data_IF_032192165857
#
_entry.id   IF_032192165857
#
_cell.length_a   1.000
_cell.length_b   1.000
_cell.length_c   1.000
_cell.angle_alpha   90.00
_cell.angle_beta   90.00
_cell.angle_gamma   90.00
#
_symmetry.space_group_name_H-M   'P 1'
#
loop_
_entity.id
_entity.type
_entity.pdbx_description
1 polymer ?
#
# COMPACT_ATOMS: atom_id res chain seq x y z
N UNK A 1 7.71 1.85 6.38
CA UNK A 1 8.47 0.29 6.66
C UNK A 1 9.54 0.54 5.97
N UNK A 2 10.27 -0.93 5.90
CA UNK A 2 11.47 -1.06 5.14
C UNK A 2 11.77 -1.99 3.71
N UNK A 3 11.13 -1.62 3.08
CA UNK A 3 10.39 -1.79 1.45
C UNK A 3 11.67 -2.64 0.56
N UNK A 4 12.84 -1.90 0.81
CA UNK A 4 13.68 -2.83 0.24
C UNK A 4 15.21 -3.35 0.87
N UNK A 5 14.48 -3.79 2.29
CA UNK A 5 15.24 -4.26 3.27
C UNK A 5 16.87 -3.85 3.36
N UNK A 6 17.08 -2.39 3.34
CA UNK A 6 18.36 -1.55 3.17
C UNK A 6 18.56 -1.44 5.00
N UNK A 7 17.77 -1.25 5.62
CA UNK A 7 17.26 -0.90 7.12
C UNK A 7 17.48 0.36 7.59
N UNK A 8 16.98 0.90 6.51
CA UNK A 8 16.49 2.44 6.17
C UNK A 8 14.96 2.77 6.16
N UNK A 9 14.63 3.37 7.11
CA UNK A 9 13.24 3.75 6.84
C UNK A 9 12.63 4.59 5.61
N UNK A 10 11.72 3.89 4.85
CA UNK A 10 11.42 3.99 3.82
C UNK A 10 9.76 4.46 4.32
N UNK A 11 9.28 5.29 3.66
CA UNK A 11 7.43 6.33 3.49
C UNK A 11 6.88 5.72 2.36
N UNK A 12 5.50 5.14 2.81
CA UNK A 12 4.63 5.07 1.86
C UNK A 12 3.44 6.05 2.19
N UNK A 13 2.82 7.29 0.87
CA UNK A 13 2.02 7.94 0.84
C UNK A 13 0.36 7.72 0.06
N UNK A 14 -0.58 7.68 0.77
CA UNK A 14 -1.95 8.10 -0.30
C UNK A 14 -1.86 9.98 -1.16
N UNK A 15 -1.66 9.71 -2.24
CA UNK A 15 -2.07 11.18 -3.18
C UNK A 15 -3.49 10.99 -3.16
N UNK A 16 -4.38 10.98 -2.50
CA UNK A 16 -5.55 11.25 -2.90
C UNK A 16 -6.38 11.37 -4.25
N UNK A 17 -5.89 13.40 -4.60
CA UNK A 17 -6.09 13.62 -5.49
C UNK A 17 -5.39 13.72 -6.94
N UNK A 18 -4.35 12.57 -6.61
CA UNK A 18 -3.47 12.09 -7.44
C UNK A 18 -3.58 10.81 -8.39
N UNK A 19 -4.64 10.17 -7.74
CA UNK A 19 -4.81 8.68 -7.87
C UNK A 19 -4.15 7.71 -7.27
N UNK A 20 -2.87 8.27 -6.90
CA UNK A 20 -1.91 7.23 -6.70
C UNK A 20 -1.48 6.96 -4.53
N UNK A 21 -0.31 5.94 -4.99
CA UNK A 21 0.26 5.80 -3.74
C UNK A 21 2.08 6.45 -4.10
N UNK A 22 2.64 7.44 -3.12
CA UNK A 22 4.03 7.71 -3.48
C UNK A 22 5.02 7.24 -2.72
N UNK A 23 6.16 6.21 -3.19
CA UNK A 23 7.30 5.45 -2.30
C UNK A 23 8.37 6.54 -2.59
N UNK A 24 8.82 6.84 -1.13
CA UNK A 24 10.32 7.68 -1.22
C UNK A 24 11.54 6.11 -0.08
N UNK A 25 11.96 6.03 -0.70
CA UNK A 25 13.47 5.07 -0.56
C UNK A 25 14.29 6.29 0.71
N UNK A 26 14.27 5.52 1.89
CA UNK A 26 15.40 6.15 2.95
C UNK A 26 16.38 6.26 2.43
N UNK A 27 17.34 7.61 2.88
CA UNK A 27 18.87 6.97 2.75
C UNK A 27 19.98 6.56 3.82
N UNK A 28 18.62 6.51 5.14
CA UNK A 28 19.52 6.41 6.36
C UNK A 28 19.98 7.67 7.49
N UNK A 29 19.98 8.77 6.38
CA UNK A 29 21.01 10.30 7.10
C UNK A 29 19.55 11.14 7.37
N UNK A 30 17.89 10.51 7.21
CA UNK A 30 16.71 11.45 7.26
C UNK A 30 16.57 11.70 5.83
N UNK A 31 17.39 12.22 5.17
CA UNK A 31 16.82 12.13 4.03
C UNK A 31 15.69 10.81 2.61
N UNK A 32 15.51 11.24 1.92
CA UNK A 32 14.67 10.31 1.14
C UNK A 32 15.10 10.58 -0.45
N UNK A 33 15.29 9.51 -1.25
CA UNK A 33 14.98 9.62 -2.88
C UNK A 33 13.53 10.48 -3.73
N UNK A 34 14.09 10.12 -4.83
CA UNK A 34 12.97 11.12 -5.09
C UNK A 34 11.70 10.06 -5.43
N UNK A 35 10.76 10.46 -5.55
CA UNK A 35 9.39 9.83 -5.46
C UNK A 35 8.75 8.86 -6.57
N UNK A 36 8.41 7.37 -5.85
CA UNK A 36 8.29 6.40 -7.23
C UNK A 36 6.73 6.29 -7.34
N UNK A 37 6.31 6.47 -8.02
CA UNK A 37 4.35 6.77 -8.05
C UNK A 37 3.63 5.59 -8.65
N UNK A 38 2.97 4.80 -7.78
CA UNK A 38 2.12 3.65 -8.34
C UNK A 38 0.27 3.98 -8.80
N UNK A 39 -0.03 4.05 -9.22
CA UNK A 39 -1.66 4.34 -9.67
C UNK A 39 -2.51 3.38 -9.07
N UNK A 40 -3.32 3.87 -8.67
CA UNK A 40 -4.30 3.11 -7.71
C UNK A 40 -5.70 3.02 -8.62
N UNK A 41 -5.47 3.62 -9.86
CA UNK A 41 -6.86 3.50 -10.59
C UNK A 41 -7.48 4.60 -10.65
N UNK A 42 -7.68 4.93 -11.85
CA UNK A 42 -9.11 6.66 -12.12
C UNK A 42 -9.79 6.51 -11.39
N UNK A 43 -9.93 7.92 -10.68
CA UNK A 43 -11.18 8.55 -9.87
C UNK A 43 -10.79 7.59 -8.61
N UNK A 44 -9.69 6.61 -8.32
CA UNK A 44 -9.63 5.82 -6.72
C UNK A 44 -9.74 6.96 -5.36
N UNK A 45 -9.17 8.07 -5.63
CA UNK A 45 -9.42 9.01 -4.17
C UNK A 45 -8.99 8.05 -3.11
N UNK A 46 -7.27 7.71 -2.65
CA UNK A 46 -6.75 6.32 -2.15
C UNK A 46 -7.11 7.70 -0.79
N UNK A 47 -7.68 7.20 0.23
CA UNK A 47 -7.33 7.87 1.39
C UNK A 47 -6.47 7.01 2.98
N UNK A 48 -6.20 5.81 3.22
CA UNK A 48 -5.49 5.12 3.86
C UNK A 48 -4.19 4.08 2.97
N UNK A 49 -3.57 3.80 3.57
CA UNK A 49 -2.36 3.05 3.53
C UNK A 49 -1.69 2.67 4.45
N UNK A 50 -1.54 0.91 4.25
CA UNK A 50 -0.68 -0.07 5.24
C UNK A 50 0.25 -0.93 4.49
N UNK A 51 1.13 -1.47 5.39
CA UNK A 51 2.29 -2.09 5.03
C UNK A 51 1.84 -3.19 5.38
N UNK A 52 1.82 -4.49 5.18
CA UNK A 52 1.71 -5.92 5.29
C UNK A 52 2.36 -6.90 4.17
N UNK A 53 2.96 -7.78 4.83
CA UNK A 53 3.54 -9.11 3.99
C UNK A 53 1.94 -10.18 3.76
N UNK A 54 1.01 -9.83 2.50
CA UNK A 54 -0.62 -10.07 2.45
C UNK A 54 -0.44 -11.83 1.46
N UNK A 55 0.83 -11.53 1.07
CA UNK A 55 0.90 -12.65 0.00
C UNK A 55 1.77 -13.85 0.54
N UNK A 56 2.29 -13.63 1.95
CA UNK A 56 3.33 -14.49 2.32
C UNK A 56 4.37 -15.24 1.97
N UNK A 57 5.30 -14.04 1.06
CA UNK A 57 6.62 -14.07 0.56
C UNK A 57 7.82 -13.19 0.87
N UNK A 58 7.50 -13.04 2.00
CA UNK A 58 8.18 -12.15 3.00
C UNK A 58 8.89 -10.92 2.80
N UNK A 59 8.23 -10.27 2.04
CA UNK A 59 7.97 -8.48 1.44
C UNK A 59 6.96 -8.02 1.88
N UNK A 60 7.06 -6.61 2.03
CA UNK A 60 6.49 -5.60 2.39
C UNK A 60 5.46 -5.43 1.20
N UNK A 61 4.08 -5.50 1.12
CA UNK A 61 2.95 -5.09 0.12
C UNK A 61 2.49 -3.61 1.13
N UNK A 62 1.86 -3.35 -0.37
CA UNK A 62 1.06 -2.03 0.24
C UNK A 62 -0.42 -2.15 -0.26
N UNK A 63 -1.41 -1.90 1.21
CA UNK A 63 -2.99 -2.53 0.70
C UNK A 63 -3.24 -0.87 1.13
N UNK A 64 -4.12 -0.46 0.48
CA UNK A 64 -4.61 1.12 -0.07
C UNK A 64 -5.83 1.56 -0.36
N UNK A 65 -6.88 2.01 0.47
CA UNK A 65 -8.58 2.16 0.95
C UNK A 65 -8.37 3.37 -0.14
N UNK A 66 -9.31 2.80 -1.33
CA UNK A 66 -9.77 3.51 -2.28
C UNK A 66 -11.19 4.35 -1.98
N UNK A 67 -11.43 5.27 -1.36
CA UNK A 67 -12.52 5.70 -1.36
C UNK A 67 -13.73 5.98 -2.47
N UNK A 68 -13.50 6.63 -3.58
CA UNK A 68 -13.77 7.02 -5.12
C UNK A 68 -14.17 6.03 -5.54
N UNK A 69 -13.78 4.62 -5.47
CA UNK A 69 -13.83 3.47 -6.54
C UNK A 69 -14.78 2.17 -5.62
N UNK A 70 -14.79 2.61 -4.06
CA UNK A 70 -15.53 0.95 -3.49
C UNK A 70 -14.17 0.11 -3.72
N UNK A 71 -13.24 0.25 -3.17
CA UNK A 71 -12.15 -0.56 -3.66
C UNK A 71 -10.76 -0.30 -2.34
N UNK A 72 -10.37 -2.07 -2.12
CA UNK A 72 -9.19 -1.67 -1.79
C UNK A 72 -8.01 -2.73 -2.83
N UNK A 73 -6.85 -1.41 -3.07
CA UNK A 73 -5.63 -1.69 -4.10
C UNK A 73 -4.86 -3.05 -3.38
N UNK A 74 -4.16 -3.49 -3.86
CA UNK A 74 -2.98 -4.38 -3.16
C UNK A 74 -1.28 -4.57 -4.52
N UNK A 75 -0.99 -3.83 -4.34
CA UNK A 75 0.00 -3.88 -4.60
C UNK A 75 1.51 -4.41 -4.17
N UNK A 76 2.06 -5.82 -4.80
CA UNK A 76 3.03 -6.22 -4.41
C UNK A 76 3.81 -5.83 -4.27
N UNK A 77 5.03 -6.01 -2.95
CA UNK A 77 6.43 -5.59 -3.10
C UNK A 77 7.84 -6.62 -3.99
N UNK A 78 8.36 -6.01 -4.68
CA UNK A 78 9.62 -7.00 -5.43
C UNK A 78 10.53 -7.02 -4.08
N UNK A 79 10.55 -5.86 -3.14
CA UNK A 79 11.24 -6.31 -2.20
C UNK A 79 12.58 -5.41 -2.40
N UNK A 80 12.63 -4.62 -3.15
CA UNK A 80 13.95 -3.72 -3.85
C UNK A 80 13.50 -2.22 -3.93
N UNK A 81 11.97 -2.22 -2.68
CA UNK A 81 11.34 -0.74 -2.97
C UNK A 81 10.31 -0.77 -4.07
N UNK A 82 10.60 -1.59 -4.61
CA UNK A 82 9.56 -1.72 -6.61
C UNK A 82 8.26 -2.57 -6.50
N UNK A 83 7.23 -2.14 -6.78
CA UNK A 83 5.92 -2.83 -6.80
C UNK A 83 5.39 -3.35 -7.87
N UNK A 84 4.56 -4.23 -7.95
CA UNK A 84 3.65 -4.76 -9.13
C UNK A 84 2.35 -4.03 -9.49
N UNK A 85 1.79 -3.30 -10.55
CA UNK A 85 0.70 -2.52 -10.63
C UNK A 85 -0.53 -3.26 -9.78
N UNK A 86 -1.36 -2.03 -8.89
CA UNK A 86 -2.30 -2.36 -7.65
C UNK A 86 -3.11 -3.75 -8.84
N UNK A 87 -3.77 -4.39 -7.64
CA UNK A 87 -5.32 -5.34 -8.16
C UNK A 87 -6.07 -5.26 -7.06
N UNK A 88 -7.26 -4.62 -7.68
CA UNK A 88 -8.26 -4.28 -6.98
C UNK A 88 -9.51 -5.21 -6.33
N UNK A 89 -9.99 -5.13 -5.39
CA UNK A 89 -10.97 -5.85 -4.65
C UNK A 89 -12.30 -4.48 -4.35
N UNK A 90 -13.20 -5.29 -5.35
CA UNK A 90 -14.37 -4.38 -4.66
C UNK A 90 -15.19 -4.49 -2.87
N UNK A 91 -15.36 -3.28 -2.35
CA UNK A 91 -16.06 -3.47 -0.90
C UNK A 91 -17.51 -3.40 -1.02
N UNK A 92 -17.69 -3.12 -2.19
CA UNK A 92 -19.64 -3.19 -2.83
C UNK A 92 -19.94 -1.70 -2.58
N UNK A 93 -21.12 -1.47 -3.48
CA UNK A 93 -21.41 -0.47 -4.05
C UNK A 93 -21.50 0.93 -2.80
N UNK A 94 -21.21 2.09 -2.83
CA UNK A 94 -21.29 3.26 -1.96
C UNK A 94 -20.53 2.82 -0.55
N UNK A 95 -19.26 2.20 -0.60
CA UNK A 95 -18.96 1.77 0.84
C UNK A 95 -18.13 2.76 1.48
N UNK A 96 -17.35 3.68 0.18
CA UNK A 96 -16.69 4.95 0.52
C UNK A 96 -15.32 4.69 1.55
N UNK A 97 -14.76 3.82 1.84
CA UNK A 97 -13.77 3.46 2.52
C UNK A 97 -12.45 5.06 2.96
N UNK A 98 -12.55 4.90 4.39
CA UNK A 98 -11.44 5.80 4.35
C UNK A 98 -10.42 5.59 5.26
N UNK A 99 -10.71 4.00 5.58
CA UNK A 99 -9.27 2.99 6.58
C UNK A 99 -9.04 1.99 6.16
N UNK A 100 -8.27 1.29 6.23
CA UNK A 100 -7.73 -0.40 6.10
C UNK A 100 -6.65 -0.33 7.48
N UNK A 101 -6.77 -1.65 7.89
CA UNK A 101 -6.04 -1.93 8.95
C UNK A 101 -5.69 -3.37 8.75
N UNK A 102 -4.70 -4.13 9.01
CA UNK A 102 -4.31 -5.35 8.95
C UNK A 102 -4.27 -5.94 9.82
N UNK A 103 -4.41 -7.52 10.21
CA UNK A 103 -4.39 -8.38 11.56
C UNK A 103 -5.09 -9.50 11.04
N UNK A 104 -4.67 -10.67 11.93
CA UNK A 104 -4.69 -12.04 11.81
C UNK A 104 -6.26 -12.48 12.50
N UNK A 105 -7.56 -11.70 11.87
CA UNK A 105 -8.72 -11.99 12.61
C UNK A 105 -9.49 -13.08 12.23
N UNK A 106 -9.30 -14.30 11.79
CA UNK A 106 -9.93 -15.57 11.43
C UNK A 106 -8.95 -16.86 12.57
N UNK A 107 -7.71 -16.28 12.81
CA UNK A 107 -6.59 -17.21 13.92
C UNK A 107 -6.11 -18.21 13.13
N UNK A 108 -5.73 -17.86 11.67
CA UNK A 108 -4.69 -19.05 10.91
C UNK A 108 -3.40 -18.50 10.73
N UNK A 109 -3.04 -17.65 11.87
CA UNK A 109 -1.61 -16.65 11.59
C UNK A 109 -1.69 -16.11 10.21
N UNK A 110 -2.27 -15.96 9.05
CA UNK A 110 -2.24 -15.37 8.30
C UNK A 110 -2.73 -14.04 8.58
N UNK A 111 -2.37 -12.98 7.80
CA UNK A 111 -2.81 -11.41 7.99
C UNK A 111 -3.90 -11.02 7.59
N UNK A 112 -5.03 -11.16 7.86
CA UNK A 112 -6.46 -10.84 7.03
C UNK A 112 -6.32 -9.03 6.62
N UNK A 113 -7.35 -8.99 5.93
CA UNK A 113 -7.91 -7.34 5.78
C UNK A 113 -9.03 -6.84 6.26
#
# INVERSE_FOLDING_TARGET
GYLNNDSHLDIVVANCWNNNVGVFLGNGDGSFSTQTSYSTGLYSLPYSVVLADVNLDGRLDIVVANSGTDSISILLGYGDGTFVNSKNYSTGYNSEQYSVAIGDLNNDNKLDI
#
